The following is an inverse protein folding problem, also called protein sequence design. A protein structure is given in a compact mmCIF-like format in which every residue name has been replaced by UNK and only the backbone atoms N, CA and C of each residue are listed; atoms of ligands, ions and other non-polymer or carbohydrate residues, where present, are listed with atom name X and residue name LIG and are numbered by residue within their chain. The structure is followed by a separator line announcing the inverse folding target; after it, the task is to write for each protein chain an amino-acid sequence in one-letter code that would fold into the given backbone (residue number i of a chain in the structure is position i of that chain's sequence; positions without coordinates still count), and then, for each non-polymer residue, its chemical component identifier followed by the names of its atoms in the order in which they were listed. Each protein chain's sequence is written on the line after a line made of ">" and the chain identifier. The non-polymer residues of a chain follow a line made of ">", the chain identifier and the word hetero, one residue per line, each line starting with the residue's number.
data_IF_107186757428
#
_entry.id   IF_107186757428
#
_cell.length_a   1.000
_cell.length_b   1.000
_cell.length_c   1.000
_cell.angle_alpha   90.00
_cell.angle_beta   90.00
_cell.angle_gamma   90.00
#
_symmetry.space_group_name_H-M   'P 1'
#
loop_
_entity.id
_entity.type
_entity.pdbx_description
1 polymer ?
#
# COMPACT_ATOMS: atom_id res chain seq x y z
N UNK A 1 8.35 -21.39 22.60
CA UNK A 1 8.45 -20.09 23.18
C UNK A 1 8.14 -19.52 22.82
N UNK A 2 6.77 -18.55 22.48
CA UNK A 2 6.11 -17.62 21.01
C UNK A 2 6.34 -17.29 19.63
N UNK A 3 6.22 -18.66 18.90
CA UNK A 3 5.84 -17.60 17.65
C UNK A 3 4.23 -18.30 17.53
N UNK A 4 3.30 -17.94 17.80
CA UNK A 4 2.04 -17.72 17.50
C UNK A 4 0.73 -16.33 17.97
N UNK A 5 1.81 -15.69 17.49
CA UNK A 5 1.33 -14.16 17.35
C UNK A 5 0.64 -13.58 16.20
N UNK A 6 1.24 -14.01 15.67
CA UNK A 6 1.15 -13.80 13.98
C UNK A 6 -0.57 -14.65 12.97
N UNK A 7 -1.21 -15.37 13.96
CA UNK A 7 -2.65 -16.19 13.87
C UNK A 7 -3.48 -15.19 14.38
N UNK A 8 -3.45 -14.43 15.20
CA UNK A 8 -4.99 -14.14 15.64
C UNK A 8 -5.16 -12.65 15.38
N UNK A 9 -5.82 -11.98 14.25
CA UNK A 9 -6.32 -11.20 13.58
C UNK A 9 -7.26 -12.18 12.89
N UNK A 10 -7.71 -12.89 14.23
CA UNK A 10 -8.78 -13.71 13.37
C UNK A 10 -9.65 -13.03 13.12
N UNK A 11 -10.45 -12.49 12.11
CA UNK A 11 -11.91 -12.50 11.79
C UNK A 11 -12.91 -11.66 11.98
N UNK A 12 -11.59 -10.01 11.81
CA UNK A 12 -12.66 -9.07 12.13
C UNK A 12 -13.04 -8.54 10.64
N UNK A 13 -14.87 -8.50 10.57
CA UNK A 13 -15.80 -8.30 9.57
C UNK A 13 -15.10 -7.82 8.43
N UNK A 14 -14.39 -8.95 7.12
CA UNK A 14 -13.68 -8.08 5.86
C UNK A 14 -14.96 -7.51 5.53
N UNK A 15 -14.97 -5.81 5.43
CA UNK A 15 -15.93 -5.10 4.47
C UNK A 15 -15.36 -4.99 3.27
N UNK A 16 -15.61 -4.52 2.38
CA UNK A 16 -14.92 -4.36 0.92
C UNK A 16 -14.22 -3.04 1.18
N UNK A 17 -14.16 -2.23 2.27
CA UNK A 17 -13.37 -1.15 2.69
C UNK A 17 -12.02 -1.81 3.05
N UNK A 18 -12.07 -2.59 4.11
CA UNK A 18 -10.84 -3.36 4.47
C UNK A 18 -9.75 -4.09 3.34
N UNK A 19 -10.89 -4.72 2.45
CA UNK A 19 -9.86 -5.68 1.67
C UNK A 19 -9.77 -4.82 0.70
N UNK A 20 -10.10 -3.41 0.06
CA UNK A 20 -9.12 -2.43 -0.73
C UNK A 20 -8.18 -1.63 0.23
N UNK A 21 -8.39 -1.39 1.29
CA UNK A 21 -7.30 -1.43 2.21
C UNK A 21 -6.27 -1.84 2.41
N UNK A 22 -6.36 -3.30 2.66
CA UNK A 22 -5.16 -4.34 2.61
C UNK A 22 -4.07 -4.26 0.95
N UNK A 23 -5.53 -4.31 0.16
CA UNK A 23 -4.71 -4.44 -1.38
C UNK A 23 -4.05 -3.61 -1.89
N UNK A 24 -4.44 -2.10 -1.71
CA UNK A 24 -3.47 -0.75 -1.36
C UNK A 24 -2.06 -0.60 -0.99
N UNK A 25 -2.37 -1.15 0.40
CA UNK A 25 -0.91 -1.34 1.41
C UNK A 25 -0.06 -2.23 0.76
N UNK A 26 -0.72 -3.56 0.19
CA UNK A 26 -0.11 -4.62 -0.32
C UNK A 26 0.93 -4.26 -1.39
N UNK A 27 0.13 -3.41 -2.51
CA UNK A 27 0.25 -2.82 -4.22
C UNK A 27 1.58 -1.53 -3.64
N UNK A 28 1.45 -0.79 -2.55
CA UNK A 28 1.88 0.13 -2.44
C UNK A 28 4.04 0.00 -1.98
N UNK A 29 3.71 -1.31 -1.42
CA UNK A 29 5.17 -2.08 -0.08
C UNK A 29 5.77 -2.58 -1.69
N UNK A 30 4.86 -3.24 -2.75
CA UNK A 30 5.41 -3.51 -3.74
C UNK A 30 6.53 -2.62 -4.85
N UNK A 31 5.66 -1.78 -5.03
CA UNK A 31 6.73 0.00 -5.50
C UNK A 31 7.57 0.28 -4.52
N UNK A 32 7.61 -0.55 -3.52
CA UNK A 32 8.79 -0.19 -2.49
C UNK A 32 8.73 1.50 -1.57
N UNK A 33 7.22 1.49 -1.79
CA UNK A 33 6.26 2.34 -0.63
C UNK A 33 6.23 1.90 0.52
N UNK A 34 6.64 2.38 1.90
CA UNK A 34 6.40 1.91 3.25
C UNK A 34 5.89 2.71 3.95
N UNK A 35 5.85 4.22 3.79
CA UNK A 35 5.04 5.74 4.49
C UNK A 35 4.83 6.41 3.37
N UNK A 36 3.68 7.09 3.69
CA UNK A 36 3.28 8.39 3.31
C UNK A 36 4.66 9.58 3.07
N UNK A 37 4.12 10.65 2.42
CA UNK A 37 5.06 12.07 2.42
C UNK A 37 5.01 12.42 3.47
N UNK A 38 4.29 12.74 4.49
CA UNK A 38 4.90 13.13 6.24
C UNK A 38 4.47 12.16 7.43
N UNK A 39 5.47 10.67 6.92
CA UNK A 39 6.27 9.88 7.87
C UNK A 39 5.24 8.95 8.76
N UNK A 40 3.75 9.32 8.02
CA UNK A 40 2.56 7.82 8.79
C UNK A 40 2.77 6.59 7.86
N UNK A 41 2.79 5.79 8.95
CA UNK A 41 2.70 4.39 8.25
C UNK A 41 1.25 3.73 7.16
N UNK A 42 1.56 3.43 6.55
CA UNK A 42 0.72 2.80 5.41
C UNK A 42 -1.07 2.37 5.98
N UNK A 43 -0.75 1.56 6.83
CA UNK A 43 -2.08 1.26 7.50
C UNK A 43 -2.69 2.41 8.63
N UNK A 44 -1.78 3.23 9.11
CA UNK A 44 -2.49 4.48 9.84
C UNK A 44 -3.46 5.39 8.39
N UNK A 45 -3.24 5.30 7.77
CA UNK A 45 -3.54 6.29 6.31
C UNK A 45 -5.14 5.72 6.37
N UNK A 46 -6.30 6.58 5.88
CA UNK A 46 -7.23 6.72 5.63
C UNK A 46 -7.75 5.72 3.99
N UNK A 47 -8.42 5.31 3.71
CA UNK A 47 -8.51 4.66 2.45
C UNK A 47 -8.24 5.29 1.52
N UNK A 48 -8.92 7.00 1.21
CA UNK A 48 -8.98 7.61 0.10
C UNK A 48 -7.24 8.13 0.23
N UNK A 49 -6.60 8.31 1.39
CA UNK A 49 -5.10 8.52 1.28
C UNK A 49 -4.21 7.25 0.63
N UNK A 50 -4.69 6.13 0.96
CA UNK A 50 -3.92 5.45 0.50
C UNK A 50 -4.13 5.18 -1.30
N UNK A 51 -5.35 5.09 -2.07
CA UNK A 51 -5.69 5.17 -3.43
C UNK A 51 -5.13 6.58 -3.52
N UNK A 52 -4.96 7.74 -3.49
CA UNK A 52 -4.14 8.89 -3.98
C UNK A 52 -2.92 8.57 -3.67
N UNK A 53 -2.53 7.55 -2.79
CA UNK A 53 -0.54 7.52 -3.05
C UNK A 53 -0.19 7.00 -3.73
N UNK A 54 -1.16 5.61 -4.30
CA UNK A 54 -1.15 4.59 -4.83
C UNK A 54 -1.47 4.85 -6.23
N UNK A 55 -2.44 5.89 -6.84
CA UNK A 55 -2.19 6.60 -8.51
C UNK A 55 -1.25 7.40 -8.35
N UNK A 56 -0.43 8.04 -7.35
CA UNK A 56 1.24 9.29 -7.50
C UNK A 56 2.27 7.95 -7.74
N UNK A 57 2.34 6.99 -7.35
CA UNK A 57 2.99 5.75 -6.65
C UNK A 57 3.32 4.88 -8.67
N UNK A 58 2.25 4.56 -8.75
CA UNK A 58 1.72 4.29 -10.22
C UNK A 58 2.20 5.38 -11.34
N UNK A 59 2.02 6.10 -11.44
CA UNK A 59 2.21 7.12 -11.91
C UNK A 59 3.86 7.28 -12.34
N UNK A 60 3.98 7.54 -11.38
CA UNK A 60 5.72 8.19 -11.09
C UNK A 60 6.50 7.23 -11.71
N UNK A 61 5.80 5.56 -11.60
CA UNK A 61 6.53 4.52 -11.65
C UNK A 61 6.70 4.44 -13.58
N UNK A 62 5.41 4.63 -13.76
CA UNK A 62 5.15 4.64 -15.56
C UNK A 62 5.69 5.52 -15.91
N UNK A 63 6.31 6.80 -15.24
CA UNK A 63 6.74 8.18 -16.33
C UNK A 63 8.48 7.44 -15.95
N UNK A 64 8.88 6.82 -14.91
CA UNK A 64 10.20 6.49 -15.03
C UNK A 64 10.69 5.37 -16.25
N UNK A 65 9.66 4.37 -16.54
CA UNK A 65 9.77 3.42 -17.44
C UNK A 65 9.61 3.91 -18.98
N UNK A 66 8.49 5.14 -18.81
CA UNK A 66 8.81 5.80 -20.37
C UNK A 66 9.82 6.91 -20.91
N UNK A 67 10.78 7.06 -19.74
CA UNK A 67 11.88 7.83 -20.09
C UNK A 67 13.42 7.33 -20.55
N UNK A 68 13.20 5.57 -20.21
CA UNK A 68 14.55 4.73 -20.63
C UNK A 68 14.00 3.85 -22.09
N UNK A 69 13.03 4.29 -22.63
CA UNK A 69 12.66 3.73 -24.13
C UNK A 69 13.19 4.78 -25.71
N UNK A 70 14.33 5.66 -25.15
CA UNK A 70 14.68 6.43 -26.11
C UNK A 70 15.80 7.33 -25.73
N UNK A 71 17.01 6.21 -26.43
CA UNK A 71 18.38 6.35 -26.56
C UNK A 71 18.71 5.74 -27.88
#
# INVERSE_FOLDING_TARGET
>A
MRREKWFLIEKSTITAASERQDYLIHELIRYGQYEADDGRQLYELPLAELERLHIKVKCDFGRKMSCEAGD
#
